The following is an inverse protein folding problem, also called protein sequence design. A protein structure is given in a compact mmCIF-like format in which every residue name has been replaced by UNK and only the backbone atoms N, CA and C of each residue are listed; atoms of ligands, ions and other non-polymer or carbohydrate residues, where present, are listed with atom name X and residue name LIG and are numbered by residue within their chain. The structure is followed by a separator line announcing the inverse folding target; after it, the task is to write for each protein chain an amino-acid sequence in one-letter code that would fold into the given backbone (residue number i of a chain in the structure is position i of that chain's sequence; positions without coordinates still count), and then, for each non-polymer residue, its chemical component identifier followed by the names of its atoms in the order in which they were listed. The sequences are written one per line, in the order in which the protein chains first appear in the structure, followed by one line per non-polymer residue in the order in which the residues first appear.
data_IF_750355777535
#
_entry.id   IF_750355777535
#
_cell.length_a   1.000
_cell.length_b   1.000
_cell.length_c   1.000
_cell.angle_alpha   90.00
_cell.angle_beta   90.00
_cell.angle_gamma   90.00
#
_symmetry.space_group_name_H-M   'P 1'
#
loop_
_entity.id
_entity.type
_entity.pdbx_description
1 polymer ?
#
# COMPACT_ATOMS: atom_id res chain seq x y z
N UNK A 1 -18.01 -47.55 -38.80
CA UNK A 1 -17.09 -46.10 -38.36
C UNK A 1 -15.97 -45.87 -38.59
N UNK A 2 -15.70 -44.55 -39.46
CA UNK A 2 -14.41 -44.50 -39.93
C UNK A 2 -13.77 -43.73 -38.52
N UNK A 3 -12.22 -44.18 -39.16
CA UNK A 3 -11.22 -43.46 -38.25
C UNK A 3 -11.18 -42.49 -38.00
N UNK A 4 -11.83 -41.30 -38.98
CA UNK A 4 -11.89 -39.59 -38.95
C UNK A 4 -13.08 -39.68 -38.14
N UNK A 5 -13.85 -40.41 -37.96
CA UNK A 5 -15.26 -39.69 -37.07
C UNK A 5 -14.63 -40.18 -35.76
N UNK A 6 -13.81 -40.74 -35.38
CA UNK A 6 -13.42 -41.26 -33.70
C UNK A 6 -12.11 -40.05 -33.68
N UNK A 7 -11.74 -39.53 -34.66
CA UNK A 7 -10.57 -38.71 -34.60
C UNK A 7 -11.34 -37.30 -34.59
N UNK A 8 -12.28 -36.91 -34.90
CA UNK A 8 -13.27 -35.82 -34.89
C UNK A 8 -13.92 -35.35 -33.39
N UNK A 9 -14.22 -36.67 -32.60
CA UNK A 9 -15.01 -37.09 -31.79
C UNK A 9 -13.69 -36.54 -30.50
N UNK A 10 -12.71 -37.38 -30.94
CA UNK A 10 -11.58 -36.82 -29.58
C UNK A 10 -11.36 -35.38 -29.92
N UNK A 11 -10.84 -35.06 -30.64
CA UNK A 11 -10.15 -33.47 -30.66
C UNK A 11 -11.68 -32.63 -30.14
N UNK A 12 -12.47 -32.81 -30.27
CA UNK A 12 -14.09 -32.32 -29.66
C UNK A 12 -14.39 -31.97 -28.00
N UNK A 13 -13.76 -33.43 -27.59
CA UNK A 13 -13.64 -32.88 -26.11
C UNK A 13 -12.52 -32.77 -25.25
N UNK A 14 -11.49 -32.85 -26.06
CA UNK A 14 -10.39 -32.11 -25.97
C UNK A 14 -10.50 -30.97 -25.50
N UNK A 15 -10.78 -30.17 -26.77
CA UNK A 15 -11.50 -28.46 -26.58
C UNK A 15 -12.48 -28.38 -25.03
N UNK A 16 -13.42 -29.05 -24.96
CA UNK A 16 -14.47 -28.78 -23.77
C UNK A 16 -13.61 -29.16 -22.66
N UNK A 17 -13.05 -30.24 -22.59
CA UNK A 17 -11.85 -30.00 -20.86
C UNK A 17 -10.81 -29.00 -21.03
N UNK A 18 -10.68 -27.93 -22.04
CA UNK A 18 -9.69 -26.93 -21.48
C UNK A 18 -9.95 -26.65 -20.55
N UNK A 19 -9.07 -26.76 -19.01
CA UNK A 19 -9.63 -25.69 -18.19
C UNK A 19 -9.59 -24.32 -18.74
N UNK A 20 -10.25 -23.58 -18.45
CA UNK A 20 -10.26 -22.49 -18.52
C UNK A 20 -9.98 -22.01 -17.46
N UNK A 21 -8.81 -21.61 -17.23
CA UNK A 21 -7.99 -21.37 -15.68
C UNK A 21 -8.11 -19.45 -15.96
N UNK A 22 -9.50 -19.20 -15.85
CA UNK A 22 -9.84 -17.75 -14.88
C UNK A 22 -8.68 -17.92 -14.10
N UNK A 23 -7.74 -17.11 -14.43
CA UNK A 23 -6.93 -16.26 -13.80
C UNK A 23 -8.09 -14.88 -13.42
N UNK A 24 -8.45 -14.99 -11.78
CA UNK A 24 -8.93 -13.80 -11.42
C UNK A 24 -7.61 -13.06 -11.29
N UNK A 25 -7.67 -11.82 -12.05
CA UNK A 25 -6.94 -10.73 -11.49
C UNK A 25 -6.98 -10.39 -10.13
N UNK A 26 -6.19 -10.88 -9.36
CA UNK A 26 -6.00 -10.61 -8.06
C UNK A 26 -5.70 -9.29 -7.82
N UNK A 27 -7.00 -7.94 -8.27
CA UNK A 27 -6.83 -6.75 -7.93
C UNK A 27 -6.53 -6.50 -6.48
N UNK A 28 -6.36 -6.86 -5.76
CA UNK A 28 -6.21 -6.90 -4.45
C UNK A 28 -4.81 -5.66 -3.99
N UNK A 29 -4.83 -4.94 -3.14
CA UNK A 29 -3.87 -4.28 -2.44
C UNK A 29 -4.05 -4.15 -0.87
N UNK A 30 -3.16 -4.44 -0.11
CA UNK A 30 -3.63 -4.06 1.36
C UNK A 30 -2.96 -2.88 1.84
N UNK A 31 -3.79 -1.87 2.38
CA UNK A 31 -3.57 -0.70 3.05
C UNK A 31 -3.56 -1.12 4.70
N UNK A 32 -2.03 -0.70 5.17
CA UNK A 32 -1.65 -0.21 6.04
C UNK A 32 -1.87 1.24 6.76
N UNK A 33 -2.49 1.25 7.82
CA UNK A 33 -2.80 2.29 8.90
C UNK A 33 -2.06 2.53 9.62
N UNK A 34 -1.37 3.14 9.85
CA UNK A 34 -0.71 4.01 11.12
C UNK A 34 -1.36 5.27 11.88
N UNK A 35 -0.95 5.77 12.97
CA UNK A 35 -1.23 7.29 13.56
C UNK A 35 0.02 7.90 14.31
N UNK A 36 0.61 7.34 14.91
CA UNK A 36 1.43 7.61 15.64
C UNK A 36 2.89 6.66 15.73
N UNK A 37 4.01 6.73 15.94
CA UNK A 37 5.31 6.65 15.96
C UNK A 37 5.86 6.63 17.17
N UNK A 38 5.40 5.62 18.30
CA UNK A 38 6.10 6.10 19.60
C UNK A 38 5.85 4.93 20.53
N UNK A 39 6.93 4.82 21.74
CA UNK A 39 7.00 3.82 22.40
C UNK A 39 5.84 3.98 23.52
N UNK A 40 5.77 5.35 24.36
CA UNK A 40 4.73 5.75 25.29
C UNK A 40 3.40 6.46 24.53
N UNK A 41 3.15 5.60 23.52
CA UNK A 41 1.79 6.47 22.84
C UNK A 41 0.60 5.12 23.11
N UNK A 42 -0.83 5.85 23.18
CA UNK A 42 -2.07 4.86 23.55
C UNK A 42 -1.50 3.85 22.38
N UNK A 43 -1.30 2.21 23.03
CA UNK A 43 -1.65 1.13 22.40
C UNK A 43 -2.37 0.51 21.26
N UNK A 44 -3.25 1.23 21.17
CA UNK A 44 -4.25 1.26 19.94
C UNK A 44 -3.88 2.12 18.76
N UNK A 45 -3.20 2.85 18.88
CA UNK A 45 -2.79 4.02 17.46
C UNK A 45 -1.11 4.12 17.27
N UNK A 46 -0.26 3.51 18.44
CA UNK A 46 0.80 3.78 18.19
C UNK A 46 1.38 2.91 17.99
N UNK A 47 2.56 2.54 16.51
CA UNK A 47 3.54 1.95 16.60
C UNK A 47 4.62 2.30 17.41
N UNK A 48 5.78 1.56 17.20
CA UNK A 48 6.86 2.12 18.12
C UNK A 48 7.48 2.15 17.14
N UNK A 49 8.71 2.99 16.54
CA UNK A 49 9.56 3.20 15.47
C UNK A 49 10.52 2.12 15.46
N UNK A 50 10.97 1.31 16.41
CA UNK A 50 11.30 -0.09 16.15
C UNK A 50 10.49 -0.95 15.37
N UNK A 51 9.43 -1.31 15.40
CA UNK A 51 8.38 -2.01 14.92
C UNK A 51 7.98 -1.77 13.51
N UNK A 52 8.01 -0.46 13.63
CA UNK A 52 7.42 0.46 12.16
C UNK A 52 8.85 -0.19 11.08
N UNK A 53 9.93 0.04 11.34
CA UNK A 53 11.12 -0.74 10.56
C UNK A 53 11.41 -1.91 10.69
N UNK A 54 10.56 -2.97 11.21
CA UNK A 54 10.56 -4.30 11.07
C UNK A 54 9.50 -4.08 9.99
N UNK A 55 8.34 -3.97 10.15
CA UNK A 55 7.38 -3.43 8.80
C UNK A 55 8.02 -3.63 7.12
N UNK A 56 9.07 -2.47 7.58
CA UNK A 56 9.37 -1.80 6.31
C UNK A 56 10.40 -3.08 5.90
N UNK A 57 11.37 -3.51 6.87
CA UNK A 57 12.06 -4.58 6.23
C UNK A 57 11.15 -5.98 5.91
N UNK A 58 10.70 -6.43 6.61
CA UNK A 58 9.59 -7.71 6.13
C UNK A 58 8.78 -7.13 4.35
N UNK A 59 8.48 -6.24 4.51
CA UNK A 59 8.18 -5.96 3.02
C UNK A 59 9.09 -5.48 1.81
N UNK A 60 10.50 -4.95 2.77
CA UNK A 60 11.24 -5.38 1.50
C UNK A 60 11.74 -6.65 0.93
N UNK A 61 11.76 -7.57 1.97
CA UNK A 61 12.58 -8.75 1.60
C UNK A 61 11.95 -10.08 1.78
N UNK A 62 10.66 -9.64 1.14
CA UNK A 62 9.27 -10.33 0.56
C UNK A 62 8.75 -9.92 -0.65
N UNK A 63 9.79 -8.63 -1.53
CA UNK A 63 9.21 -8.16 -2.36
C UNK A 63 8.00 -7.76 -2.69
N UNK A 64 7.31 -7.10 -1.41
CA UNK A 64 5.88 -6.56 -1.68
C UNK A 64 6.18 -4.99 -2.51
N UNK A 65 5.21 -4.84 -3.21
CA UNK A 65 5.32 -3.35 -3.81
C UNK A 65 4.48 -2.44 -3.17
N UNK A 66 5.07 -1.52 -2.51
CA UNK A 66 4.62 -0.35 -2.05
C UNK A 66 4.56 0.32 -2.94
N UNK A 67 3.07 1.31 -3.13
CA UNK A 67 2.63 2.25 -4.31
C UNK A 67 2.43 3.38 -3.29
N UNK A 68 2.04 4.61 -3.96
CA UNK A 68 1.70 5.46 -3.22
C UNK A 68 -0.19 5.32 -3.54
N UNK A 69 -0.87 5.58 -2.54
CA UNK A 69 -2.39 5.21 -2.43
C UNK A 69 -2.95 5.79 -4.22
N UNK A 70 -2.60 6.95 -4.20
CA UNK A 70 -3.41 7.47 -5.68
C UNK A 70 -3.07 7.19 -6.77
N UNK A 71 -1.73 5.52 -6.65
CA UNK A 71 -1.71 4.83 -7.60
C UNK A 71 -2.36 4.15 -8.19
N UNK A 72 -2.79 3.05 -6.70
CA UNK A 72 -4.16 2.09 -6.52
C UNK A 72 -5.28 2.78 -7.20
N UNK A 73 -5.80 3.82 -6.80
CA UNK A 73 -6.90 4.26 -6.51
C UNK A 73 -6.95 4.18 -8.10
N UNK A 74 -6.05 5.28 -8.70
CA UNK A 74 -6.06 5.67 -10.65
C UNK A 74 -6.30 3.77 -11.16
N UNK A 75 -5.02 2.84 -10.62
CA UNK A 75 -5.19 1.57 -11.17
C UNK A 75 -6.98 0.90 -11.38
N UNK A 76 -7.61 1.06 -9.88
CA UNK A 76 -9.13 0.67 -9.77
C UNK A 76 -9.68 1.30 -10.83
N UNK A 77 -9.80 2.68 -10.90
CA UNK A 77 -10.38 3.44 -11.54
C UNK A 77 -10.32 2.97 -12.79
N UNK A 78 -9.44 3.01 -13.42
CA UNK A 78 -8.74 2.82 -14.99
C UNK A 78 -9.29 1.08 -15.55
N UNK A 79 -9.48 0.22 -14.37
CA UNK A 79 -9.47 -1.03 -14.39
C UNK A 79 -8.26 -1.70 -15.09
N UNK A 80 -6.97 -1.37 -14.64
CA UNK A 80 -5.74 -1.49 -14.61
C UNK A 80 -5.17 -2.75 -13.36
N UNK A 81 -4.81 -3.57 -14.14
CA UNK A 81 -4.01 -4.57 -12.74
C UNK A 81 -3.55 -4.17 -12.06
N UNK A 82 -3.40 -4.34 -10.58
CA UNK A 82 -2.34 -4.20 -9.95
C UNK A 82 -1.11 -5.11 -9.55
N UNK A 83 -0.27 -4.73 -9.29
CA UNK A 83 0.79 -5.72 -9.44
C UNK A 83 0.52 -7.00 -7.61
N UNK A 84 0.73 -8.26 -8.06
CA UNK A 84 0.52 -8.94 -6.76
C UNK A 84 1.39 -8.76 -5.69
N UNK A 85 1.07 -9.29 -4.12
CA UNK A 85 1.91 -8.33 -3.32
C UNK A 85 1.59 -7.06 -3.28
N UNK A 86 0.64 -5.80 -3.36
CA UNK A 86 0.55 -4.43 -3.89
C UNK A 86 -0.10 -4.16 -2.09
N UNK A 87 0.95 -2.76 -1.58
CA UNK A 87 0.81 -2.57 -0.37
C UNK A 87 0.72 -0.93 0.06
N UNK A 88 -0.09 -0.49 0.44
CA UNK A 88 0.20 0.93 0.60
C UNK A 88 0.37 1.24 1.90
N UNK A 89 1.13 1.94 2.26
CA UNK A 89 1.52 2.67 3.80
C UNK A 89 0.63 4.50 4.06
N UNK A 90 -0.60 4.28 4.91
CA UNK A 90 -1.51 5.51 5.34
C UNK A 90 -0.66 5.80 6.51
N UNK A 91 -0.98 6.79 7.20
CA UNK A 91 -0.99 7.07 8.36
C UNK A 91 -1.86 8.24 8.74
N UNK A 92 -2.72 8.27 9.66
CA UNK A 92 -3.81 9.61 10.21
C UNK A 92 -3.29 10.89 10.98
N UNK A 93 -3.88 11.24 10.76
CA UNK A 93 -4.12 12.88 12.22
C UNK A 93 -3.07 14.24 11.73
N UNK A 94 -2.03 13.37 11.27
CA UNK A 94 -0.43 14.35 10.69
C UNK A 94 0.91 14.86 12.21
N UNK A 95 0.62 13.68 12.72
CA UNK A 95 1.41 13.72 14.04
C UNK A 95 3.13 13.93 13.44
N UNK A 96 3.34 14.52 14.61
CA UNK A 96 4.78 15.09 14.59
C UNK A 96 5.59 14.10 14.58
N UNK A 97 5.41 12.92 15.00
CA UNK A 97 6.33 11.43 15.03
C UNK A 97 6.25 10.98 13.81
N UNK A 98 5.22 11.23 12.73
CA UNK A 98 5.19 10.61 11.45
C UNK A 98 6.62 11.30 10.68
N UNK A 99 6.65 12.87 11.12
CA UNK A 99 7.76 13.52 10.68
C UNK A 99 9.47 13.04 11.26
N UNK A 100 9.88 12.67 12.97
CA UNK A 100 10.92 12.50 13.52
C UNK A 100 11.02 11.28 13.26
N UNK A 101 10.17 10.59 13.12
CA UNK A 101 10.48 9.04 13.31
C UNK A 101 10.06 8.05 12.06
N UNK A 102 8.99 8.38 11.25
CA UNK A 102 8.49 7.33 10.06
C UNK A 102 9.57 7.85 8.89
N UNK A 103 9.45 9.32 8.74
CA UNK A 103 9.66 9.68 7.35
C UNK A 103 11.49 9.25 7.22
N UNK A 104 12.01 9.49 7.95
CA UNK A 104 13.24 9.19 8.34
C UNK A 104 13.25 7.76 7.75
N UNK A 105 12.94 6.61 8.06
CA UNK A 105 12.95 5.65 7.90
C UNK A 105 12.06 5.06 6.40
N UNK A 106 10.97 5.95 5.81
CA UNK A 106 11.08 5.85 4.83
C UNK A 106 11.80 6.70 3.31
N UNK A 107 12.54 7.86 3.71
CA UNK A 107 13.49 8.05 2.87
C UNK A 107 14.75 6.69 2.80
N UNK A 108 14.92 5.79 3.57
CA UNK A 108 15.72 5.13 3.66
C UNK A 108 15.20 3.89 2.92
N UNK A 109 14.46 3.34 3.12
CA UNK A 109 13.50 2.27 2.70
C UNK A 109 13.25 2.74 0.87
N UNK A 110 12.89 4.08 0.69
CA UNK A 110 12.41 4.84 -0.47
C UNK A 110 10.65 4.11 -0.95
N UNK A 111 10.08 3.83 0.38
CA UNK A 111 8.76 3.49 0.28
C UNK A 111 7.81 4.86 0.43
N UNK A 112 6.89 5.28 -0.36
CA UNK A 112 6.00 6.13 -0.85
C UNK A 112 4.80 5.97 0.25
N UNK A 113 4.25 7.04 1.24
CA UNK A 113 3.60 6.78 2.29
C UNK A 113 2.18 8.40 1.82
N UNK A 114 1.27 7.70 1.76
CA UNK A 114 0.46 8.84 2.38
C UNK A 114 -0.66 9.08 3.56
N UNK A 115 -0.25 10.52 4.29
CA UNK A 115 -0.90 10.85 5.23
C UNK A 115 -2.08 11.71 4.71
N UNK A 116 -3.16 11.91 6.18
CA UNK A 116 -3.85 11.87 5.89
C UNK A 116 -4.33 13.08 7.00
N UNK A 117 -4.48 14.49 6.60
CA UNK A 117 -3.97 15.30 8.17
C UNK A 117 -5.40 16.08 8.53
N UNK A 118 -5.02 16.46 10.13
CA UNK A 118 -6.30 17.43 10.86
C UNK A 118 -6.08 18.43 10.20
N UNK A 119 -6.20 19.63 9.91
CA UNK A 119 -5.76 20.88 9.76
C UNK A 119 -5.63 21.36 10.28
N UNK A 120 -6.87 21.50 11.49
CA UNK A 120 -6.99 22.94 12.72
C UNK A 120 -5.60 22.11 13.38
N UNK A 121 -5.32 21.74 14.21
CA UNK A 121 -3.92 21.15 15.16
C UNK A 121 -3.22 21.99 14.08
N UNK A 122 -2.70 21.81 13.51
CA UNK A 122 -1.73 21.83 12.43
C UNK A 122 -1.24 23.51 12.58
N UNK A 123 -2.81 24.31 11.68
CA UNK A 123 -3.00 25.66 12.11
C UNK A 123 -2.36 26.04 13.28
N UNK A 124 -3.13 25.54 14.15
CA UNK A 124 -3.15 26.11 15.46
C UNK A 124 -1.66 25.83 16.66
N UNK A 125 -0.61 25.16 15.22
CA UNK A 125 0.72 24.60 15.83
C UNK A 125 0.90 24.00 17.41
N UNK A 126 0.22 22.64 17.37
CA UNK A 126 -0.20 21.87 18.38
C UNK A 126 1.03 21.27 18.36
N UNK A 127 2.08 21.31 19.32
CA UNK A 127 3.36 20.61 19.65
C UNK A 127 3.55 19.42 19.01
N UNK A 128 2.20 18.46 19.37
CA UNK A 128 2.24 16.73 19.06
C UNK A 128 1.74 16.80 17.09
N UNK A 129 1.79 18.18 16.73
CA UNK A 129 1.27 17.96 15.22
C UNK A 129 2.40 18.59 14.00
N UNK A 130 2.79 17.89 12.99
CA UNK A 130 3.52 18.52 11.94
C UNK A 130 3.32 19.51 11.79
N UNK A 131 4.34 20.58 11.52
CA UNK A 131 4.34 21.75 10.63
C UNK A 131 3.52 22.09 9.23
N UNK A 132 3.13 23.04 8.75
CA UNK A 132 3.48 22.91 7.21
C UNK A 132 4.39 23.33 6.61
N UNK A 133 5.87 23.42 6.80
CA UNK A 133 6.89 23.73 6.48
C UNK A 133 7.11 21.48 6.41
N UNK A 134 7.35 21.11 7.22
CA UNK A 134 7.52 19.69 7.55
C UNK A 134 6.60 18.96 6.43
N UNK A 135 5.17 19.23 6.08
CA UNK A 135 4.35 18.86 5.37
C UNK A 135 4.89 19.13 4.16
N UNK A 136 5.83 20.19 3.33
CA UNK A 136 6.19 20.53 2.23
C UNK A 136 7.46 19.79 2.40
N UNK A 137 8.15 19.38 3.29
CA UNK A 137 9.66 18.92 3.10
C UNK A 137 9.22 17.12 2.85
N UNK A 138 8.41 16.49 3.09
CA UNK A 138 7.85 14.92 3.21
C UNK A 138 6.97 15.07 1.66
N UNK A 139 7.05 16.16 0.81
CA UNK A 139 6.20 16.16 -0.27
C UNK A 139 6.74 15.36 -1.36
N UNK A 140 7.88 15.44 -1.83
CA UNK A 140 8.56 14.44 -2.88
C UNK A 140 8.31 12.73 -2.64
N UNK A 141 8.36 12.32 -1.12
CA UNK A 141 8.01 10.96 -1.29
C UNK A 141 6.82 10.59 -0.86
N UNK A 142 6.11 11.41 0.38
CA UNK A 142 4.97 11.35 1.08
C UNK A 142 3.63 12.28 0.42
N UNK A 143 2.61 11.81 0.16
CA UNK A 143 1.57 11.99 -0.60
C UNK A 143 0.31 12.80 0.59
N UNK A 144 -0.02 14.01 0.73
CA UNK A 144 -0.33 14.88 1.93
C UNK A 144 -2.21 15.21 1.09
N UNK A 145 -2.74 14.74 2.02
CA UNK A 145 -4.57 14.94 2.13
C UNK A 145 -5.17 15.19 3.31
N UNK A 146 -6.47 15.84 3.08
CA UNK A 146 -7.38 15.90 4.40
C UNK A 146 -8.47 15.86 3.95
#
# INVERSE_FOLDING_TARGET
MTLSKILLRLLVIILIYSPFSSQALEDDCVLLVYHRFSDDGPKSTSTSPEVFKQHLEYLKNNDYKVLPLKKIIRSLQSKESLPSNCVSLTADDGFLSIYTEAFPLLVEYQFPMSVFISTNPVDKKYDSMMTWNQLREMAPLVDIYN
#
